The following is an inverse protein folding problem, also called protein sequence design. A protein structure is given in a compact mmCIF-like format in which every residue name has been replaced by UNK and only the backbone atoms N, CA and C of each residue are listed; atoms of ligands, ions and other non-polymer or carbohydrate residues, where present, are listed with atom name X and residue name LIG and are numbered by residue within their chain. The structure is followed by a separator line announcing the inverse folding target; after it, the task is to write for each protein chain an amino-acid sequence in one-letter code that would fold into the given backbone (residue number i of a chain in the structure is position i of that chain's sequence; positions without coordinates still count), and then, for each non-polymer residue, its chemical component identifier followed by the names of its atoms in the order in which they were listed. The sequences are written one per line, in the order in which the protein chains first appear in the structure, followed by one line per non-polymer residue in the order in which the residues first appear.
data_IF_367408196246
#
_entry.id   IF_367408196246
#
_cell.length_a   1.000
_cell.length_b   1.000
_cell.length_c   1.000
_cell.angle_alpha   90.00
_cell.angle_beta   90.00
_cell.angle_gamma   90.00
#
_symmetry.space_group_name_H-M   'P 1'
#
loop_
_entity.id
_entity.type
_entity.pdbx_description
1 polymer ?
#
# COMPACT_ATOMS: atom_id res chain seq x y z
N UNK A 1 19.46 0.74 -6.63
CA UNK A 1 20.78 0.89 -7.38
C UNK A 1 21.52 1.54 -6.25
N UNK A 2 21.00 2.63 -5.71
CA UNK A 2 22.02 3.60 -4.35
C UNK A 2 22.39 2.54 -3.56
N UNK A 3 21.93 1.86 -3.11
CA UNK A 3 22.27 1.57 -1.54
C UNK A 3 22.95 0.10 -2.21
N UNK A 4 22.88 -0.58 -3.41
CA UNK A 4 23.39 -1.36 -4.25
C UNK A 4 24.85 -0.74 -4.58
N UNK A 5 25.13 0.54 -4.79
CA UNK A 5 26.42 1.28 -5.17
C UNK A 5 26.41 1.00 -6.56
N UNK A 6 25.53 0.67 -7.42
CA UNK A 6 25.60 -0.10 -9.05
C UNK A 6 24.67 -1.44 -8.94
N UNK A 7 25.42 -2.28 -8.13
CA UNK A 7 24.74 -3.63 -7.92
C UNK A 7 23.54 -3.71 -7.23
N UNK A 8 22.31 -4.28 -8.33
CA UNK A 8 20.96 -4.40 -8.40
C UNK A 8 20.77 -5.43 -7.23
N UNK A 9 21.39 -6.53 -7.51
CA UNK A 9 21.34 -7.23 -6.71
C UNK A 9 22.07 -6.85 -4.91
N UNK A 10 22.57 -6.57 -4.57
CA UNK A 10 23.27 -6.49 -3.45
C UNK A 10 21.78 -5.44 -2.54
N UNK A 11 21.39 -4.04 -3.77
CA UNK A 11 20.84 -3.36 -3.77
C UNK A 11 19.24 -3.80 -3.59
N UNK A 12 19.25 -4.91 -4.00
CA UNK A 12 17.81 -5.78 -3.79
C UNK A 12 17.67 -6.08 -2.05
N UNK A 13 18.73 -6.53 -1.89
CA UNK A 13 18.91 -7.39 -0.32
C UNK A 13 18.24 -6.35 0.53
N UNK A 14 19.40 -4.81 0.26
CA UNK A 14 19.73 -3.96 1.37
C UNK A 14 18.18 -3.40 1.35
N UNK A 15 17.84 -3.29 0.20
CA UNK A 15 16.41 -2.87 -0.24
C UNK A 15 14.98 -3.28 0.83
N UNK A 16 15.29 -4.87 1.13
CA UNK A 16 14.27 -5.36 1.80
C UNK A 16 14.59 -5.13 3.35
N UNK A 17 16.21 -5.02 3.71
CA UNK A 17 16.22 -4.87 4.92
C UNK A 17 16.14 -3.36 5.53
N UNK A 18 16.12 -2.25 4.57
CA UNK A 18 15.89 -0.83 4.41
C UNK A 18 14.32 -0.70 4.94
N UNK A 19 13.19 -1.82 4.18
CA UNK A 19 11.57 -1.86 3.63
C UNK A 19 11.84 -0.69 2.69
N UNK A 20 12.48 -0.32 2.41
CA UNK A 20 12.15 0.48 1.17
C UNK A 20 11.78 -0.28 -0.08
N UNK A 21 11.67 -1.69 -0.18
CA UNK A 21 11.38 -2.93 -0.65
C UNK A 21 10.56 -3.54 0.78
N UNK A 22 9.22 -3.79 0.30
CA UNK A 22 8.13 -4.17 1.10
C UNK A 22 7.11 -4.69 0.22
N UNK A 23 6.69 -5.89 0.78
CA UNK A 23 5.63 -6.50 0.10
C UNK A 23 4.13 -6.56 1.25
N UNK A 24 3.05 -6.68 0.37
CA UNK A 24 1.72 -6.52 1.65
C UNK A 24 1.74 -7.57 2.23
N UNK A 25 1.49 -8.48 3.39
CA UNK A 25 1.08 -9.42 3.41
C UNK A 25 2.34 -10.86 3.56
N UNK A 26 3.26 -10.55 2.99
CA UNK A 26 4.56 -11.29 2.88
C UNK A 26 4.61 -12.15 4.14
N UNK A 27 5.02 -13.51 4.19
CA UNK A 27 4.89 -14.01 5.33
C UNK A 27 7.19 -14.21 6.13
N UNK A 28 7.37 -13.47 4.97
CA UNK A 28 8.85 -13.41 5.20
C UNK A 28 9.53 -12.73 6.20
N UNK A 29 10.36 -13.14 7.46
CA UNK A 29 10.78 -12.29 8.48
C UNK A 29 11.77 -10.94 7.97
N UNK A 30 12.10 -11.54 6.77
CA UNK A 30 12.83 -10.21 6.16
C UNK A 30 12.13 -9.07 5.64
N UNK A 31 10.81 -8.89 5.58
CA UNK A 31 9.98 -8.05 5.30
C UNK A 31 9.92 -7.25 6.15
N UNK A 32 9.68 -5.69 5.80
CA UNK A 32 9.22 -4.58 6.76
C UNK A 32 7.86 -4.74 7.12
N UNK A 33 6.89 -5.07 6.36
CA UNK A 33 5.19 -5.39 6.64
C UNK A 33 4.89 -4.15 7.15
N UNK A 34 5.70 -2.84 6.73
CA UNK A 34 4.79 -1.27 7.53
C UNK A 34 4.13 -1.00 6.37
N UNK A 35 4.31 -0.97 4.98
CA UNK A 35 3.68 -0.25 3.79
C UNK A 35 1.93 -1.24 3.82
N UNK A 36 1.17 -0.48 3.43
CA UNK A 36 -0.34 -1.07 3.51
C UNK A 36 -0.65 -0.49 2.38
N UNK A 37 -1.45 -1.27 0.99
CA UNK A 37 -2.09 -0.77 0.25
C UNK A 37 -3.98 -1.11 1.13
N UNK A 38 -4.34 -0.03 0.32
CA UNK A 38 -6.04 -0.23 -0.05
C UNK A 38 -6.55 0.38 -1.25
N UNK A 39 -7.87 0.12 -2.14
CA UNK A 39 -8.10 0.53 -2.94
C UNK A 39 -8.81 1.84 -3.09
N UNK A 40 -8.30 2.72 -4.15
CA UNK A 40 -8.95 3.76 -4.34
C UNK A 40 -10.63 4.11 -4.54
N UNK A 41 -11.16 5.44 -4.73
CA UNK A 41 -12.84 5.34 -4.98
C UNK A 41 -13.16 4.80 -6.41
N UNK A 42 -12.42 4.27 -7.00
CA UNK A 42 -12.18 3.43 -8.63
C UNK A 42 -12.04 2.48 -8.38
N UNK A 43 -11.38 1.69 -7.28
CA UNK A 43 -11.01 0.14 -7.64
C UNK A 43 -9.44 0.60 -7.42
N UNK A 44 -8.66 0.91 -7.88
CA UNK A 44 -7.53 0.85 -8.46
C UNK A 44 -6.25 0.80 -6.67
N UNK A 45 -5.44 0.16 -6.25
CA UNK A 45 -4.73 -0.14 -5.57
C UNK A 45 -4.13 1.00 -5.18
N UNK A 46 -3.64 1.72 -3.66
CA UNK A 46 -3.04 2.96 -3.50
C UNK A 46 -1.98 2.07 -2.28
N UNK A 47 -1.28 3.48 -1.62
CA UNK A 47 -0.32 3.22 -0.41
C UNK A 47 -1.62 3.66 0.38
N UNK A 48 -2.14 3.04 1.52
CA UNK A 48 -2.65 3.56 2.58
C UNK A 48 -1.44 3.85 3.61
N UNK A 49 -0.68 3.12 4.15
CA UNK A 49 1.02 3.54 4.91
C UNK A 49 1.75 3.03 4.07
N UNK A 50 2.76 4.14 3.62
CA UNK A 50 3.73 4.18 2.91
C UNK A 50 5.24 3.49 3.79
N UNK A 51 5.19 3.25 4.82
CA UNK A 51 5.97 3.43 5.75
C UNK A 51 7.55 3.49 5.52
N UNK A 52 8.35 2.59 4.70
CA UNK A 52 9.84 3.25 4.17
C UNK A 52 9.75 3.36 2.88
N UNK A 53 8.72 3.03 1.85
CA UNK A 53 9.08 3.21 0.56
C UNK A 53 9.67 4.88 0.33
N UNK A 54 10.28 4.95 -0.53
CA UNK A 54 11.29 6.02 -1.26
C UNK A 54 10.26 6.54 -1.81
N UNK A 55 9.37 7.38 -1.96
CA UNK A 55 8.30 7.94 -2.51
C UNK A 55 8.19 9.48 -2.36
N UNK A 56 8.27 10.60 -3.37
CA UNK A 56 8.08 12.11 -3.21
C UNK A 56 6.98 12.29 -2.14
N UNK A 57 6.57 13.68 -1.73
CA UNK A 57 5.73 14.10 -1.35
C UNK A 57 4.68 14.32 -2.27
N UNK A 58 5.00 14.98 -3.11
CA UNK A 58 4.26 14.83 -4.33
C UNK A 58 2.88 13.27 -4.94
N UNK A 59 4.26 12.04 -4.54
CA UNK A 59 3.70 10.81 -4.98
C UNK A 59 2.57 10.47 -3.60
N UNK A 60 3.32 10.41 -3.04
CA UNK A 60 2.41 10.33 -0.95
C UNK A 60 1.00 10.74 -1.20
N UNK A 61 0.78 12.36 -1.13
CA UNK A 61 0.04 13.15 -1.72
C UNK A 61 -1.36 12.94 -2.60
N UNK A 62 -0.83 12.16 -4.06
CA UNK A 62 -1.41 11.58 -4.91
C UNK A 62 -2.51 10.68 -4.49
N UNK A 63 -1.39 9.25 -4.00
CA UNK A 63 -2.59 8.21 -2.76
C UNK A 63 -3.17 8.62 -2.34
N UNK A 64 -2.94 9.63 -1.15
CA UNK A 64 -3.58 10.00 0.39
C UNK A 64 -4.79 10.56 -0.36
N UNK A 65 -4.87 11.78 -1.64
CA UNK A 65 -6.29 11.79 -1.96
C UNK A 65 -6.96 10.96 -2.58
N UNK A 66 -6.55 10.02 -3.36
CA UNK A 66 -7.42 9.15 -3.90
C UNK A 66 -8.10 8.46 -2.69
N UNK A 67 -7.20 7.64 -1.92
CA UNK A 67 -8.10 7.34 -0.75
C UNK A 67 -8.92 8.03 -0.01
N UNK A 68 -8.91 9.14 0.14
CA UNK A 68 -9.70 10.35 0.58
C UNK A 68 -10.98 10.61 0.20
N UNK A 69 -10.85 10.29 -1.27
CA UNK A 69 -12.21 10.44 -2.16
C UNK A 69 -12.54 9.45 -2.02
N UNK A 70 -12.68 8.27 -1.73
CA UNK A 70 -13.78 7.01 -1.66
C UNK A 70 -13.52 7.39 -0.02
N UNK A 71 -12.62 7.45 1.11
CA UNK A 71 -13.78 8.01 2.50
C UNK A 71 -14.47 9.25 2.62
N UNK A 72 -14.81 9.91 1.54
CA UNK A 72 -15.77 10.75 1.29
C UNK A 72 -17.18 10.03 1.05
N UNK A 73 -17.14 9.39 -0.27
CA UNK A 73 -17.93 8.90 -1.06
C UNK A 73 -18.52 7.47 -0.02
N UNK A 74 -17.67 6.95 0.55
CA UNK A 74 -18.26 5.85 1.71
C UNK A 74 -18.71 6.59 2.93
N UNK A 75 -18.70 7.82 3.29
CA UNK A 75 -18.70 8.43 4.75
C UNK A 75 -17.90 8.13 5.54
N UNK A 76 -16.88 7.46 5.53
CA UNK A 76 -16.32 7.01 6.70
C UNK A 76 -15.13 7.14 6.57
N UNK A 77 -13.84 7.35 7.07
CA UNK A 77 -12.70 7.41 7.60
C UNK A 77 -11.57 6.41 6.62
N UNK A 78 -10.70 7.10 6.10
CA UNK A 78 -9.64 5.61 5.59
C UNK A 78 -8.93 5.45 6.81
N UNK A 79 -9.10 3.96 6.68
CA UNK A 79 -8.71 3.37 7.44
C UNK A 79 -8.06 1.87 7.03
N UNK A 80 -7.46 1.41 7.93
CA UNK A 80 -7.10 -0.54 7.34
C UNK A 80 -8.01 -1.47 7.33
N UNK A 81 -9.37 -0.70 8.13
CA UNK A 81 -10.93 -1.32 7.77
C UNK A 81 -10.67 -1.66 6.41
N UNK A 82 -10.59 -0.45 5.16
CA UNK A 82 -11.00 -0.67 3.86
C UNK A 82 -10.30 -1.93 3.28
N UNK A 83 -8.99 -1.71 3.90
CA UNK A 83 -8.03 -3.10 3.24
C UNK A 83 -8.40 -4.73 3.86
N UNK A 84 -9.33 -4.50 4.89
CA UNK A 84 -9.92 -5.80 5.60
C UNK A 84 -11.14 -5.97 4.46
N UNK A 85 -11.84 -5.27 4.14
CA UNK A 85 -13.05 -5.43 3.63
C UNK A 85 -12.56 -5.40 1.52
N UNK A 86 -11.23 -4.62 1.45
CA UNK A 86 -11.29 -5.03 0.05
C UNK A 86 -10.67 -6.46 -0.31
N UNK A 87 -9.90 -7.01 0.90
CA UNK A 87 -9.62 -8.86 0.79
C UNK A 87 -10.51 -9.53 0.48
N UNK A 88 -11.92 -9.46 1.17
CA UNK A 88 -12.80 -10.11 1.08
C UNK A 88 -13.80 -9.70 -0.25
N UNK A 89 -13.91 -8.28 -0.68
CA UNK A 89 -14.83 -7.91 -2.18
C UNK A 89 -15.34 -8.82 -2.84
N UNK A 90 -14.15 -9.48 -3.46
CA UNK A 90 -14.01 -10.50 -4.89
C UNK A 90 -15.17 -11.84 -4.46
N UNK A 91 -14.71 -12.44 -3.31
CA UNK A 91 -15.17 -13.30 -2.59
C UNK A 91 -16.63 -12.98 -2.03
N UNK A 92 -17.41 -11.50 -2.21
CA UNK A 92 -18.67 -11.30 -1.75
C UNK A 92 -19.11 -11.03 -3.23
N UNK A 93 -18.05 -10.93 -4.52
CA UNK A 93 -19.15 -10.62 -5.94
C UNK A 93 -18.72 -8.99 -6.29
N UNK A 94 -17.85 -8.66 -5.13
CA UNK A 94 -17.77 -6.87 -5.71
C UNK A 94 -16.13 -6.73 -6.40
N UNK A 95 -15.97 -5.60 -6.64
CA UNK A 95 -14.07 -5.13 -6.80
C UNK A 95 -14.00 -4.52 -5.32
N UNK A 96 -14.56 -3.57 -4.98
CA UNK A 96 -14.25 -2.54 -3.93
C UNK A 96 -15.10 -2.80 -2.65
N UNK A 97 -14.19 -3.07 -1.02
CA UNK A 97 -15.11 -2.97 -0.26
C UNK A 97 -15.87 -2.14 0.65
N UNK A 98 -17.04 -1.95 0.13
CA UNK A 98 -17.97 -1.07 0.49
C UNK A 98 -18.61 -1.23 1.94
N UNK A 99 -18.84 -0.04 2.76
CA UNK A 99 -19.48 -0.81 3.58
C UNK A 99 -21.29 -1.52 3.11
N UNK A 100 -21.77 -1.91 4.01
CA UNK A 100 -23.08 -2.52 4.29
C UNK A 100 -23.77 -1.42 4.79
#
# INVERSE_FOLDING_TARGET
FELGNGDLAVGTVKGFDAGIVDIPFAPSKFNAGKMMPARDNNGAVRYLNFGNLPLTEELKAFNTRKLEERGKFEGREVTFQMTIDDIFAVGKGVLIGRPE
#
